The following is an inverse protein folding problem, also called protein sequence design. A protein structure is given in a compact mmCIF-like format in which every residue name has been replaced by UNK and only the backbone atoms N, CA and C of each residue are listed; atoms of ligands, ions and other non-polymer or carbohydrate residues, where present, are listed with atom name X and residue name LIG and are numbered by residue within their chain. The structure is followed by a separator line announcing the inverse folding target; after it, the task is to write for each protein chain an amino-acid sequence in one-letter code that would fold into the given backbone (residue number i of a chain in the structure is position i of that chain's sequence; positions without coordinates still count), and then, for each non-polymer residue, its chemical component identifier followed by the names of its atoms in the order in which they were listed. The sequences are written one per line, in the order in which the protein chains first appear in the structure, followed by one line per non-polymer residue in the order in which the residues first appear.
data_IF_276902199185
#
_entry.id   IF_276902199185
#
_cell.length_a   1.000
_cell.length_b   1.000
_cell.length_c   1.000
_cell.angle_alpha   90.00
_cell.angle_beta   90.00
_cell.angle_gamma   90.00
#
_symmetry.space_group_name_H-M   'P 1'
#
loop_
_entity.id
_entity.type
_entity.pdbx_description
1 polymer ?
#
# COMPACT_ATOMS: atom_id res chain seq x y z
N UNK A 1 -7.75 17.45 4.50
CA UNK A 1 -7.41 15.56 4.74
C UNK A 1 -8.03 15.99 2.87
N UNK A 2 -7.52 15.81 2.05
CA UNK A 2 -8.32 15.42 0.94
C UNK A 2 -8.96 14.05 1.03
N UNK A 3 -10.36 13.96 0.62
CA UNK A 3 -11.04 13.12 0.93
C UNK A 3 -10.61 11.80 0.07
N UNK A 4 -10.72 10.42 0.40
CA UNK A 4 -10.48 9.26 -0.33
C UNK A 4 -11.24 9.21 -1.46
N UNK A 5 -11.42 9.46 -2.50
CA UNK A 5 -11.95 9.56 -3.83
C UNK A 5 -12.32 8.34 -4.56
N UNK A 6 -11.15 7.22 -4.10
CA UNK A 6 -10.91 6.10 -5.26
C UNK A 6 -11.68 4.62 -4.46
N UNK A 7 -12.27 4.19 -4.63
CA UNK A 7 -12.84 2.67 -3.63
C UNK A 7 -13.00 2.12 -5.09
N UNK A 8 -12.97 1.01 -4.58
CA UNK A 8 -13.02 -0.84 -5.27
C UNK A 8 -14.23 -1.56 -4.56
N UNK A 9 -14.92 -2.17 -4.85
CA UNK A 9 -15.47 -3.52 -4.55
C UNK A 9 -14.98 -4.75 -5.05
N UNK A 10 -14.89 -5.53 -4.41
CA UNK A 10 -14.34 -6.78 -4.42
C UNK A 10 -15.22 -7.40 -3.46
N UNK A 11 -16.18 -8.75 -4.06
CA UNK A 11 -17.15 -9.38 -3.77
C UNK A 11 -18.12 -9.14 -2.71
N UNK A 12 -18.46 -7.48 -3.16
CA UNK A 12 -19.91 -7.07 -2.29
C UNK A 12 -19.41 -6.00 -1.21
N UNK A 13 -18.22 -6.21 -1.35
CA UNK A 13 -17.26 -5.47 -0.10
C UNK A 13 -16.55 -4.10 -0.46
N UNK A 14 -16.46 -2.90 -0.38
CA UNK A 14 -16.18 -1.85 -0.57
C UNK A 14 -15.06 -1.30 -0.20
N UNK A 15 -14.17 -0.70 -0.16
CA UNK A 15 -12.27 -0.51 0.06
C UNK A 15 -12.42 0.71 -0.74
N UNK A 16 -11.63 1.41 0.38
CA UNK A 16 -11.18 2.88 -0.10
C UNK A 16 -9.71 2.89 -0.25
N UNK A 17 -8.98 3.09 -1.18
CA UNK A 17 -8.04 3.18 -1.85
C UNK A 17 -7.12 4.47 -1.76
N UNK A 18 -5.98 4.51 -0.71
CA UNK A 18 -4.96 5.58 -0.54
C UNK A 18 -4.07 5.08 -1.16
N UNK A 19 -3.04 6.15 -1.55
CA UNK A 19 -2.09 6.27 -2.30
C UNK A 19 -1.39 7.44 -1.96
N UNK A 20 -0.48 7.23 -0.82
CA UNK A 20 0.82 8.28 0.21
C UNK A 20 2.34 7.99 -0.77
N UNK A 21 2.62 9.32 -0.62
CA UNK A 21 4.15 9.11 -0.94
C UNK A 21 4.74 9.88 0.42
N UNK A 22 5.66 9.05 0.32
CA UNK A 22 6.86 9.58 1.43
C UNK A 22 8.27 9.61 1.03
N UNK A 23 9.42 10.47 1.45
CA UNK A 23 10.11 10.63 0.91
C UNK A 23 11.34 9.77 2.39
N UNK A 24 12.40 9.17 2.08
CA UNK A 24 13.14 8.25 2.95
C UNK A 24 14.10 9.08 2.89
N UNK A 25 14.34 9.94 3.98
CA UNK A 25 15.45 10.68 3.98
C UNK A 25 16.77 10.07 3.97
N UNK A 26 16.90 9.26 4.68
CA UNK A 26 18.49 8.53 4.64
C UNK A 26 19.00 8.17 2.84
N UNK A 27 18.17 7.57 2.60
CA UNK A 27 18.36 7.01 1.00
C UNK A 27 18.11 8.46 -0.08
N UNK A 28 17.38 9.22 0.25
CA UNK A 28 16.41 10.42 -0.87
C UNK A 28 15.83 9.47 -1.87
N UNK A 29 14.92 8.05 -1.25
CA UNK A 29 14.45 7.71 -2.03
C UNK A 29 12.77 8.31 -2.09
N UNK A 30 11.79 8.48 -3.07
CA UNK A 30 10.53 8.40 -2.70
C UNK A 30 10.02 7.22 -3.00
N UNK A 31 8.74 6.95 -1.91
CA UNK A 31 8.24 5.55 -1.71
C UNK A 31 6.99 6.03 -2.03
N UNK A 32 5.71 5.67 -2.98
CA UNK A 32 4.73 5.25 -3.09
C UNK A 32 3.73 4.45 -2.16
N UNK A 33 3.38 4.28 -1.02
CA UNK A 33 2.91 3.58 -0.30
C UNK A 33 1.16 3.32 -1.30
N UNK A 34 1.04 1.95 -0.97
CA UNK A 34 -0.61 1.63 -1.22
C UNK A 34 -0.91 1.39 0.05
N UNK A 35 -2.51 2.11 0.61
CA UNK A 35 -3.20 1.76 1.60
C UNK A 35 -4.39 1.37 1.67
N UNK A 36 -5.14 0.65 1.34
CA UNK A 36 -6.34 0.07 1.55
C UNK A 36 -7.10 0.08 2.78
N UNK A 37 -8.27 0.58 2.91
CA UNK A 37 -9.24 0.52 3.96
C UNK A 37 -10.53 -0.03 4.06
N UNK A 38 -11.26 -0.90 4.79
CA UNK A 38 -12.51 -0.98 5.14
C UNK A 38 -13.14 0.15 4.87
N UNK A 39 -14.63 -0.38 4.37
CA UNK A 39 -15.80 0.65 4.63
C UNK A 39 -16.10 1.82 6.02
N UNK A 40 -15.06 1.22 7.02
CA UNK A 40 -15.51 1.67 8.41
C UNK A 40 -14.49 2.55 8.72
N UNK A 41 -13.45 2.63 7.80
CA UNK A 41 -11.87 3.49 7.45
C UNK A 41 -11.17 2.33 9.00
N UNK A 42 -10.85 1.56 8.81
CA UNK A 42 -9.77 0.43 9.75
C UNK A 42 -8.96 0.48 8.57
N UNK A 43 -7.78 0.46 8.65
CA UNK A 43 -6.76 -0.21 7.57
C UNK A 43 -6.22 -1.37 7.87
N UNK A 44 -7.00 -1.93 6.34
CA UNK A 44 -6.46 -3.83 5.89
C UNK A 44 -5.22 -3.92 5.32
N UNK A 45 -4.73 -2.53 5.10
CA UNK A 45 -2.88 -3.08 4.28
C UNK A 45 -2.73 -2.09 4.42
N UNK A 46 -1.53 -1.94 3.97
CA UNK A 46 -0.38 -0.97 4.08
C UNK A 46 1.07 -1.31 3.53
N UNK A 47 1.33 -1.21 2.12
CA UNK A 47 2.75 -1.70 1.58
C UNK A 47 3.46 -0.50 0.62
N UNK A 48 4.54 -0.75 0.21
CA UNK A 48 4.84 -0.57 -0.82
C UNK A 48 4.62 -0.49 -1.51
N UNK A 49 4.28 0.43 -2.83
CA UNK A 49 3.79 0.28 -4.25
C UNK A 49 4.87 0.56 -5.50
N UNK A 50 5.24 1.52 -4.68
CA UNK A 50 6.24 2.06 -6.15
C UNK A 50 7.63 2.82 -5.50
N UNK A 51 8.54 2.78 -5.79
CA UNK A 51 10.09 3.60 -5.83
C UNK A 51 10.07 4.65 -6.98
N UNK A 52 10.68 5.95 -6.60
CA UNK A 52 11.45 6.70 -7.56
C UNK A 52 12.62 6.33 -8.46
N UNK A 53 13.17 5.55 -7.80
CA UNK A 53 13.99 5.15 -8.40
C UNK A 53 13.89 3.70 -8.55
N UNK A 54 12.60 3.38 -8.73
CA UNK A 54 12.84 1.55 -8.68
C UNK A 54 12.86 0.50 -7.64
N UNK A 55 11.91 -0.32 -7.62
CA UNK A 55 12.01 -0.89 -6.49
C UNK A 55 13.37 -2.29 -6.36
N UNK A 56 14.22 -1.86 -5.31
CA UNK A 56 14.78 -3.01 -5.34
C UNK A 56 14.52 -4.46 -5.07
N UNK A 57 15.00 -5.15 -5.65
CA UNK A 57 14.31 -6.71 -5.96
C UNK A 57 13.84 -7.55 -4.33
N UNK A 58 14.99 -6.98 -3.25
CA UNK A 58 14.72 -7.05 -1.54
C UNK A 58 13.67 -6.65 -1.61
N UNK A 59 12.79 -6.12 -2.05
CA UNK A 59 11.60 -5.60 -1.69
C UNK A 59 10.58 -6.50 -2.22
N UNK A 60 10.64 -6.67 -3.30
CA UNK A 60 10.06 -7.91 -3.89
C UNK A 60 9.61 -9.09 -3.46
N UNK A 61 11.19 -9.48 -2.37
CA UNK A 61 10.69 -10.63 -1.62
C UNK A 61 10.31 -10.33 -0.39
N UNK A 62 10.24 -9.27 -0.08
CA UNK A 62 9.58 -9.27 1.36
C UNK A 62 8.21 -9.08 1.42
N UNK A 63 7.60 -8.12 0.15
CA UNK A 63 6.22 -8.09 -0.19
C UNK A 63 5.29 -9.60 -0.33
N UNK A 64 6.12 -10.59 -1.15
CA UNK A 64 5.56 -11.96 -1.13
C UNK A 64 6.10 -12.74 -0.14
N UNK A 65 6.29 -12.55 0.82
CA UNK A 65 7.01 -13.32 2.30
C UNK A 65 5.40 -12.56 3.17
N UNK A 66 5.14 -10.99 2.97
CA UNK A 66 3.89 -10.67 3.89
C UNK A 66 2.52 -11.05 3.38
N UNK A 67 2.38 -11.80 2.23
CA UNK A 67 1.09 -12.62 1.14
C UNK A 67 1.11 -13.80 1.63
N UNK A 68 2.88 -14.52 2.02
CA UNK A 68 2.41 -16.03 1.93
C UNK A 68 2.05 -16.10 3.85
N UNK A 69 2.34 -15.31 4.52
CA UNK A 69 1.78 -14.81 6.15
C UNK A 69 0.23 -15.06 6.18
N UNK A 70 -0.56 -14.44 5.47
CA UNK A 70 -1.98 -14.20 5.43
C UNK A 70 -2.64 -15.48 5.02
N UNK A 71 -2.37 -16.40 4.53
CA UNK A 71 -3.29 -17.84 4.50
C UNK A 71 -2.94 -19.07 5.55
N UNK A 72 -3.90 -18.46 6.79
CA UNK A 72 -4.01 -19.33 7.84
C UNK A 72 -5.60 -18.90 8.27
#
# INVERSE_FOLDING_TARGET
MSKLEKSITVDGVRYLLKLTFDIDDFVGDGIFNLEVYDNKGGRELGMPFASSRGLSQKWWIEAKEVFKGERH
#
